data_IF_457982690548
#
_entry.id   IF_457982690548
#
_cell.length_a   1.000
_cell.length_b   1.000
_cell.length_c   1.000
_cell.angle_alpha   90.00
_cell.angle_beta   90.00
_cell.angle_gamma   90.00
#
_symmetry.space_group_name_H-M   'P 1'
#
loop_
_entity.id
_entity.type
_entity.pdbx_description
1 polymer ?
#
# COMPACT_ATOMS: atom_id res chain seq x y z
N UNK A 1 23.61 5.31 -3.97
CA UNK A 1 23.10 4.33 -3.85
C UNK A 1 21.60 4.71 -4.83
N UNK A 2 21.43 3.58 -5.67
CA UNK A 2 19.90 3.88 -6.22
C UNK A 2 19.07 4.02 -4.92
N UNK A 3 17.86 4.80 -5.13
CA UNK A 3 16.65 5.29 -4.79
C UNK A 3 16.11 3.90 -5.06
N UNK A 4 15.90 3.80 -3.61
CA UNK A 4 14.75 2.96 -3.25
C UNK A 4 13.20 3.18 -3.77
N UNK A 5 12.44 3.05 -4.72
CA UNK A 5 10.92 3.20 -4.79
C UNK A 5 10.34 3.41 -3.17
N UNK A 6 10.43 4.60 -2.91
CA UNK A 6 9.28 4.87 -1.76
C UNK A 6 7.74 4.58 -2.46
N UNK A 7 7.09 4.16 -2.11
CA UNK A 7 5.83 3.47 -2.60
C UNK A 7 4.77 4.42 -2.25
N UNK A 8 5.01 5.80 -2.63
CA UNK A 8 4.03 6.95 -1.96
C UNK A 8 2.25 6.83 -2.96
N UNK A 9 1.43 6.90 -1.97
CA UNK A 9 0.30 7.36 -2.76
C UNK A 9 -0.91 8.28 -2.28
N UNK A 10 -1.49 9.07 -2.47
CA UNK A 10 -2.32 9.85 -2.44
C UNK A 10 -3.66 9.52 -1.55
N UNK A 11 -3.64 8.14 -1.43
CA UNK A 11 -4.45 7.18 -0.82
C UNK A 11 -4.67 6.01 -1.56
N UNK A 12 -5.84 4.89 -1.29
CA UNK A 12 -5.70 3.52 -1.83
C UNK A 12 -7.05 3.10 -1.98
N UNK A 13 -7.60 2.76 -2.46
CA UNK A 13 -8.91 2.03 -2.65
C UNK A 13 -9.49 0.79 -2.16
N UNK A 14 -10.80 0.69 -0.92
CA UNK A 14 -11.01 -1.01 -0.80
C UNK A 14 -12.35 -0.52 -0.51
N UNK A 15 -12.54 -2.47 -1.56
CA UNK A 15 -14.16 -2.30 -1.47
C UNK A 15 -14.56 -2.92 -0.11
N UNK A 16 -15.90 -1.88 0.12
CA UNK A 16 -16.61 -2.71 1.23
C UNK A 16 -17.74 -3.88 0.98
N UNK A 17 -18.13 -4.73 1.32
CA UNK A 17 -19.19 -5.81 1.07
C UNK A 17 -20.61 -5.67 1.86
N UNK A 18 -21.13 -4.79 1.52
CA UNK A 18 -22.66 -5.24 2.17
C UNK A 18 -23.30 -6.57 2.59
N UNK A 19 -24.09 -6.13 3.16
CA UNK A 19 -25.00 -7.80 3.70
C UNK A 19 -25.87 -8.13 2.49
N UNK A 20 -26.31 -7.21 1.61
CA UNK A 20 -27.05 -8.25 0.41
C UNK A 20 -25.64 -8.55 -0.68
N UNK A 21 -24.04 -8.40 0.25
CA UNK A 21 -23.07 -8.87 -0.93
C UNK A 21 -22.80 -8.08 -2.30
N UNK A 22 -23.30 -6.73 -1.98
CA UNK A 22 -22.77 -5.43 -3.41
C UNK A 22 -21.35 -4.94 -2.68
N UNK A 23 -20.55 -5.01 -3.51
CA UNK A 23 -19.03 -3.88 -2.64
C UNK A 23 -19.43 -2.44 -3.34
N UNK A 24 -19.04 -1.54 -2.05
CA UNK A 24 -19.34 0.06 -2.09
C UNK A 24 -17.76 0.02 -2.63
N UNK A 25 -16.92 0.75 -3.15
CA UNK A 25 -15.81 1.52 -3.57
C UNK A 25 -15.47 2.86 -2.27
N UNK A 26 -14.78 2.41 -1.95
CA UNK A 26 -14.16 3.38 -0.54
C UNK A 26 -13.13 3.83 -0.83
N UNK A 27 -12.61 4.97 -1.36
CA UNK A 27 -10.98 6.14 -1.26
C UNK A 27 -10.78 6.10 0.13
N UNK A 28 -9.33 5.79 0.71
CA UNK A 28 -8.92 6.00 2.05
C UNK A 28 -7.93 6.89 1.56
N UNK A 29 -7.79 7.69 2.16
CA UNK A 29 -7.00 9.08 2.38
C UNK A 29 -6.36 9.59 3.78
N UNK A 30 -5.78 10.23 3.61
CA UNK A 30 -5.40 10.96 5.07
C UNK A 30 -5.36 12.75 5.28
N UNK A 31 -5.83 13.47 5.84
CA UNK A 31 -6.38 14.60 5.53
C UNK A 31 -4.97 15.17 6.62
N UNK A 32 -4.00 14.30 7.03
CA UNK A 32 -3.16 15.24 7.80
C UNK A 32 -1.67 14.86 6.59
N UNK A 33 -1.83 13.47 6.27
CA UNK A 33 -0.35 13.04 5.51
C UNK A 33 -0.78 12.70 3.96
N UNK A 34 -0.72 14.00 3.19
CA UNK A 34 -1.13 14.09 1.70
C UNK A 34 -0.48 12.82 1.15
N UNK A 35 0.83 12.18 1.09
CA UNK A 35 1.13 11.07 1.03
C UNK A 35 1.08 9.82 1.74
N UNK A 36 0.89 8.68 1.70
CA UNK A 36 1.02 7.35 2.36
C UNK A 36 2.26 6.97 2.19
N UNK A 37 2.80 6.19 2.95
CA UNK A 37 4.00 5.46 2.99
C UNK A 37 3.91 3.83 2.71
N UNK A 38 3.69 2.98 1.89
CA UNK A 38 3.32 1.97 2.52
C UNK A 38 4.85 0.94 2.33
N UNK A 39 4.91 0.29 3.59
CA UNK A 39 5.47 -0.53 4.07
C UNK A 39 5.48 -1.64 2.84
N UNK A 40 7.22 -1.84 1.79
CA UNK A 40 6.82 -3.22 0.95
C UNK A 40 8.60 -3.31 0.81
N UNK A 41 8.50 -4.70 0.12
CA UNK A 41 9.59 -5.21 -0.53
C UNK A 41 10.33 -5.19 -1.55
N UNK A 42 10.93 -5.21 -2.54
CA UNK A 42 10.86 -5.11 -3.74
C UNK A 42 12.82 -5.97 -4.26
N UNK A 43 12.59 -6.26 -5.07
CA UNK A 43 13.73 -7.75 -5.88
C UNK A 43 14.37 -6.88 -7.19
N UNK A 44 14.94 -7.28 -7.58
CA UNK A 44 16.02 -6.96 -9.51
C UNK A 44 15.51 -7.86 -9.69
N UNK A 45 15.17 -8.78 -10.70
CA UNK A 45 14.76 -9.79 -11.11
C UNK A 45 14.82 -9.67 -12.46
N UNK A 46 15.96 -10.90 -12.72
CA UNK A 46 16.68 -11.06 -13.81
C UNK A 46 15.43 -11.60 -15.04
N UNK A 47 15.36 -11.03 -16.27
CA UNK A 47 14.54 -11.42 -17.36
C UNK A 47 15.18 -12.75 -17.91
N UNK A 48 14.46 -14.32 -17.67
CA UNK A 48 15.19 -15.23 -18.72
C UNK A 48 15.09 -15.66 -20.14
N UNK A 49 14.16 -14.33 -20.86
CA UNK A 49 13.80 -14.53 -21.85
C UNK A 49 14.93 -13.64 -22.53
N UNK A 50 15.63 -13.05 -21.78
CA UNK A 50 16.82 -11.91 -22.60
C UNK A 50 17.80 -12.49 -22.33
N UNK A 51 19.17 -12.31 -23.31
CA UNK A 51 20.68 -12.66 -22.58
C UNK A 51 21.47 -11.94 -21.79
N UNK A 52 22.67 -12.52 -21.07
CA UNK A 52 22.84 -12.75 -20.12
C UNK A 52 23.41 -10.48 -20.26
N UNK A 53 23.70 -10.30 -21.12
CA UNK A 53 24.23 -9.19 -20.85
C UNK A 53 23.24 -7.95 -21.61
N UNK A 54 22.25 -8.28 -21.64
CA UNK A 54 21.57 -7.21 -22.27
C UNK A 54 20.98 -5.91 -21.01
N UNK A 55 20.69 -4.85 -21.20
CA UNK A 55 20.62 -4.17 -20.73
C UNK A 55 19.10 -3.60 -20.06
N UNK A 56 18.41 -4.52 -20.69
CA UNK A 56 17.15 -4.32 -20.27
C UNK A 56 16.67 -5.78 -19.42
N UNK A 57 17.35 -6.57 -19.03
CA UNK A 57 17.43 -8.08 -18.48
C UNK A 57 16.76 -7.66 -17.31
N UNK A 58 17.02 -6.60 -16.45
CA UNK A 58 16.53 -6.43 -14.77
C UNK A 58 15.69 -5.85 -14.47
N UNK A 59 14.50 -6.48 -14.15
CA UNK A 59 12.99 -5.66 -14.01
C UNK A 59 13.33 -5.70 -12.56
N UNK A 60 13.02 -4.20 -12.00
CA UNK A 60 12.31 -3.95 -10.80
C UNK A 60 10.96 -4.28 -10.66
N UNK A 61 11.00 -5.04 -9.40
CA UNK A 61 9.64 -5.31 -8.82
C UNK A 61 9.47 -5.38 -7.53
N UNK A 62 8.40 -4.85 -6.60
CA UNK A 62 8.00 -4.44 -5.57
C UNK A 62 6.92 -4.95 -5.04
N UNK A 63 6.40 -5.53 -3.59
CA UNK A 63 5.50 -5.92 -3.25
C UNK A 63 4.99 -4.59 -1.48
N UNK A 64 3.85 -4.76 -1.49
CA UNK A 64 3.24 -4.33 -0.22
C UNK A 64 2.79 -5.12 0.77
N UNK A 65 3.50 -5.11 1.61
CA UNK A 65 3.27 -5.81 3.18
C UNK A 65 1.47 -5.56 3.56
N UNK A 66 0.99 -6.48 3.49
CA UNK A 66 -0.43 -6.04 4.63
C UNK A 66 -0.15 -6.94 5.84
N UNK A 67 -1.03 -6.37 6.46
CA UNK A 67 -1.65 -6.54 8.22
C UNK A 67 -3.25 -6.95 8.23
N UNK A 68 -3.39 -7.81 8.91
CA UNK A 68 -4.75 -7.93 9.92
C UNK A 68 -5.44 -6.90 10.34
N UNK A 69 -7.15 -6.39 9.79
CA UNK A 69 -7.40 -5.48 10.34
C UNK A 69 -8.40 -6.04 11.22
N UNK A 70 -8.73 -5.57 12.83
CA UNK A 70 -9.45 -6.07 13.90
C UNK A 70 -10.39 -5.78 13.82
N UNK A 71 -11.83 -5.71 13.50
CA UNK A 71 -13.11 -5.13 14.03
C UNK A 71 -13.14 -4.95 15.36
N UNK A 72 -13.91 -4.14 16.33
CA UNK A 72 -14.51 -3.47 17.15
C UNK A 72 -14.82 -4.68 18.42
N UNK A 73 -14.92 -6.04 16.98
CA UNK A 73 -15.39 -7.40 18.11
C UNK A 73 -15.13 -8.34 18.04
N UNK A 74 -13.48 -8.17 17.18
CA UNK A 74 -12.27 -9.22 17.24
C UNK A 74 -12.66 -10.08 15.92
N UNK A 75 -13.54 -9.54 15.13
CA UNK A 75 -13.56 -10.53 13.97
C UNK A 75 -12.08 -9.84 12.82
N UNK A 76 -11.76 -10.94 12.48
CA UNK A 76 -10.61 -11.12 11.60
C UNK A 76 -11.45 -10.42 10.03
N UNK A 77 -11.10 -9.13 9.73
CA UNK A 77 -11.74 -9.12 8.40
C UNK A 77 -11.04 -8.30 7.58
N UNK A 78 -10.60 -8.09 5.94
CA UNK A 78 -9.99 -7.92 5.34
C UNK A 78 -8.51 -7.37 5.36
N UNK A 79 -7.59 -7.36 4.52
CA UNK A 79 -6.11 -7.24 4.65
C UNK A 79 -5.84 -5.86 4.41
N UNK A 80 -5.23 -5.11 5.22
CA UNK A 80 -4.95 -3.37 4.63
C UNK A 80 -3.26 -3.14 5.08
N UNK A 81 -3.27 -2.59 4.09
CA UNK A 81 -0.99 -2.25 3.74
C UNK A 81 -0.96 -1.79 5.24
N UNK A 82 0.19 -2.13 5.44
CA UNK A 82 1.37 -1.22 6.57
C UNK A 82 1.63 -0.47 5.76
N UNK A 83 1.02 0.70 6.53
CA UNK A 83 1.21 1.92 6.80
C UNK A 83 2.64 2.83 7.65
N UNK A 84 3.43 3.27 7.06
CA UNK A 84 4.61 3.77 7.39
C UNK A 84 4.44 5.24 7.63
N UNK A 85 4.38 5.71 8.97
CA UNK A 85 3.87 7.31 9.50
C UNK A 85 5.15 8.00 8.81
N UNK A 86 5.24 9.34 7.91
CA UNK A 86 6.27 10.09 7.72
C UNK A 86 7.77 10.11 8.56
N UNK A 87 7.30 10.17 9.84
CA UNK A 87 8.74 11.04 11.11
C UNK A 87 9.46 8.83 11.29
N UNK A 88 8.87 7.84 10.45
CA UNK A 88 9.28 6.75 10.82
C UNK A 88 9.74 6.17 9.27
N UNK A 89 9.81 6.81 8.27
CA UNK A 89 10.41 6.67 6.97
C UNK A 89 11.86 5.79 7.06
N UNK A 90 12.85 6.95 7.97
CA UNK A 90 14.24 6.40 7.67
C UNK A 90 14.65 5.14 8.55
N UNK A 91 13.55 4.95 9.57
CA UNK A 91 13.63 3.61 10.09
C UNK A 91 13.38 2.35 9.26
N UNK A 92 11.71 2.87 8.64
CA UNK A 92 12.05 1.78 7.43
C UNK A 92 13.24 1.15 6.75
N UNK A 93 13.46 2.55 5.69
CA UNK A 93 14.55 3.02 5.16
C UNK A 93 15.89 2.56 5.17
N UNK A 94 15.96 2.38 6.50
CA UNK A 94 17.38 1.86 7.07
C UNK A 94 17.88 0.61 6.50
N UNK A 95 19.29 0.45 5.57
CA UNK A 95 19.87 -0.63 4.73
C UNK A 95 20.32 -1.82 6.19
N UNK A 96 20.50 -0.71 7.03
CA UNK A 96 21.54 -1.46 8.39
C UNK A 96 20.51 -2.43 9.35
N UNK A 97 18.79 -2.21 8.96
CA UNK A 97 17.87 -3.46 9.14
C UNK A 97 17.83 -4.37 8.87
N UNK A 98 18.68 -5.23 9.47
CA UNK A 98 19.01 -6.43 8.52
C UNK A 98 18.39 -7.92 9.60
N UNK A 99 18.18 -7.77 10.97
CA UNK A 99 17.86 -8.82 11.66
C UNK A 99 15.89 -8.84 11.44
N UNK A 100 16.05 -10.19 11.85
CA UNK A 100 14.15 -10.47 11.46
C UNK A 100 13.38 -10.00 12.50
N UNK A 101 14.36 -10.01 13.57
CA UNK A 101 13.07 -9.73 14.65
C UNK A 101 12.50 -8.17 15.02
N UNK A 102 13.99 -7.45 14.87
CA UNK A 102 13.99 -5.81 14.92
C UNK A 102 13.20 -5.44 13.70
N UNK A 103 13.16 -5.93 12.45
CA UNK A 103 11.95 -5.18 11.59
C UNK A 103 10.73 -5.54 11.82
N UNK A 104 10.19 -6.94 12.37
CA UNK A 104 9.23 -7.45 13.18
C UNK A 104 9.26 -6.51 14.09
N UNK A 105 9.66 -6.38 15.70
CA UNK A 105 9.49 -5.26 16.18
C UNK A 105 9.21 -3.99 15.64
N UNK A 106 9.89 -3.44 14.76
CA UNK A 106 9.49 -1.89 13.87
C UNK A 106 7.61 -2.00 13.86
N UNK A 107 7.49 -2.72 12.69
CA UNK A 107 6.20 -3.15 12.06
C UNK A 107 5.29 -3.18 13.73
N UNK A 108 5.52 -4.37 14.59
CA UNK A 108 4.63 -4.30 15.70
C UNK A 108 4.40 -2.32 16.52
N UNK A 109 5.25 -2.06 16.28
CA UNK A 109 4.95 -0.35 16.97
C UNK A 109 4.75 0.48 16.12
N UNK A 110 3.99 0.48 15.05
CA UNK A 110 3.35 1.39 14.16
C UNK A 110 2.07 1.71 14.66
N UNK A 111 1.92 3.12 14.64
CA UNK A 111 0.37 3.38 15.25
C UNK A 111 -0.19 3.09 14.16
N UNK A 112 -1.75 2.45 14.58
CA UNK A 112 -2.38 2.73 13.72
C UNK A 112 -3.03 3.52 12.37
N UNK A 113 -2.98 3.74 11.34
CA UNK A 113 -3.18 5.46 10.43
C UNK A 113 -4.63 5.56 10.59
N UNK A 114 -4.03 6.72 10.49
CA UNK A 114 -5.55 7.88 10.65
C UNK A 114 -5.63 7.88 9.64
N UNK A 115 -6.94 7.31 8.87
CA UNK A 115 -7.75 7.10 7.68
C UNK A 115 -8.95 7.46 7.52
N UNK A 116 -9.10 8.74 6.88
CA UNK A 116 -10.74 9.30 6.25
C UNK A 116 -11.49 8.39 5.13
N UNK A 117 -12.07 7.61 5.12
CA UNK A 117 -12.98 6.87 4.18
C UNK A 117 -13.82 7.87 3.29
N UNK A 118 -13.79 7.83 1.70
CA UNK A 118 -14.99 8.68 1.44
C UNK A 118 -15.42 7.40 -0.11
N UNK A 119 -16.81 7.24 0.08
CA UNK A 119 -17.27 6.40 -0.93
C UNK A 119 -16.99 7.37 -2.38
N UNK A 120 -17.18 6.60 -3.40
CA UNK A 120 -16.70 6.82 -4.71
C UNK A 120 -17.45 5.96 -5.66
N UNK A 121 -17.05 6.81 -6.52
CA UNK A 121 -17.89 6.25 -8.08
C UNK A 121 -17.29 4.37 -8.19
N UNK A 122 -18.56 3.76 -8.67
CA UNK A 122 -18.16 2.53 -9.31
C UNK A 122 -17.42 2.26 -10.63
N UNK A 123 -17.15 3.74 -11.24
CA UNK A 123 -15.90 3.43 -11.79
C UNK A 123 -14.80 3.67 -11.96
N UNK A 124 -14.07 2.94 -10.19
CA UNK A 124 -12.89 2.87 -10.16
C UNK A 124 -12.97 1.30 -10.48
N UNK A 125 -13.84 0.24 -10.25
CA UNK A 125 -14.10 -0.77 -10.92
C UNK A 125 -13.32 -1.10 -12.35
N UNK A 126 -13.13 -0.19 -13.18
CA UNK A 126 -12.04 -0.69 -14.12
C UNK A 126 -10.95 0.10 -14.37
N UNK A 127 -10.01 -0.60 -14.52
CA UNK A 127 -8.31 -0.21 -14.61
C UNK A 127 -8.29 0.46 -15.47
N UNK A 128 -8.88 0.81 -16.86
CA UNK A 128 -9.11 1.81 -18.35
C UNK A 128 -9.33 3.40 -17.29
N UNK A 129 -10.05 3.30 -16.49
CA UNK A 129 -10.11 4.90 -16.34
C UNK A 129 -8.89 5.57 -15.05
N UNK A 130 -8.79 6.49 -15.71
CA UNK A 130 -7.46 7.01 -15.18
C UNK A 130 -7.87 8.92 -15.35
N UNK A 131 -8.83 9.24 -14.42
CA UNK A 131 -9.51 10.52 -14.49
C UNK A 131 -9.36 11.14 -12.69
N UNK A 132 -9.10 12.58 -12.63
CA UNK A 132 -9.81 12.49 -10.99
C UNK A 132 -10.93 12.59 -10.78
N UNK A 133 -11.72 12.63 -11.45
CA UNK A 133 -13.03 12.46 -10.55
C UNK A 133 -13.24 10.80 -10.19
N UNK A 134 -12.13 10.25 -9.98
CA UNK A 134 -11.93 8.59 -9.54
C UNK A 134 -12.18 8.70 -7.88
N UNK A 135 -11.24 9.80 -7.36
CA UNK A 135 -11.55 9.98 -5.88
C UNK A 135 -12.47 11.09 -5.65
N UNK A 136 -13.15 11.37 -6.48
CA UNK A 136 -14.56 12.51 -5.18
C UNK A 136 -15.78 11.68 -5.08
N UNK A 137 -16.24 12.37 -4.41
CA UNK A 137 -17.61 11.46 -3.76
C UNK A 137 -18.36 11.41 -4.97
N UNK A 138 -18.85 10.01 -4.59
CA UNK A 138 -19.84 9.26 -5.60
C UNK A 138 -20.85 10.35 -5.21
N UNK A 139 -22.21 10.40 -6.10
CA UNK A 139 -23.20 11.27 -6.28
C UNK A 139 -24.42 10.29 -5.78
#
# INVERSE_FOLDING_TARGET
>A
APRIPDNPAEGYYEWQKTEDGKKIPNYLFSEKEPLLGFAGLYEFWPDPALPEDDPERWLLTCTVLTTVTQDALGHVHDRSPVIIPQDRFAEWLDPDLTDKADVQHLLDSLPEPTLTPRIVSTRVNSVRNNGPELIEAAE
#
